data_IF_152269914093
#
_entry.id   IF_152269914093
#
_cell.length_a   1.000
_cell.length_b   1.000
_cell.length_c   1.000
_cell.angle_alpha   90.00
_cell.angle_beta   90.00
_cell.angle_gamma   90.00
#
_symmetry.space_group_name_H-M   'P 1'
#
loop_
_entity.id
_entity.type
_entity.pdbx_description
1 polymer ?
#
# COMPACT_ATOMS: atom_id res chain seq x y z
N UNK A 1 16.28 1.31 34.65
CA UNK A 1 15.30 -0.02 34.57
C UNK A 1 14.40 0.41 33.14
N UNK A 2 14.68 -0.72 32.20
CA UNK A 2 14.66 -0.42 30.97
C UNK A 2 13.22 -1.59 30.67
N UNK A 3 11.85 -1.12 30.65
CA UNK A 3 10.89 -1.68 30.83
C UNK A 3 10.81 -1.55 28.91
N UNK A 4 11.18 -2.85 28.47
CA UNK A 4 11.21 -3.25 27.09
C UNK A 4 9.55 -4.03 26.98
N UNK A 5 8.46 -3.59 26.69
CA UNK A 5 7.30 -4.31 26.59
C UNK A 5 7.50 -5.45 25.96
N UNK A 6 6.68 -6.72 26.23
CA UNK A 6 7.09 -7.89 25.24
C UNK A 6 6.25 -8.13 23.96
N UNK A 7 6.87 -8.41 22.76
CA UNK A 7 6.64 -8.21 21.81
C UNK A 7 5.88 -9.49 21.32
N UNK A 8 4.40 -9.11 21.30
CA UNK A 8 3.25 -9.75 21.06
C UNK A 8 3.69 -10.75 19.96
N UNK A 9 2.94 -12.39 20.04
CA UNK A 9 2.57 -13.22 19.08
C UNK A 9 2.07 -12.00 17.71
N UNK A 10 2.50 -12.43 16.55
CA UNK A 10 1.31 -11.80 15.63
C UNK A 10 0.20 -12.73 15.46
N UNK A 11 -1.41 -12.51 16.00
CA UNK A 11 -2.60 -12.53 15.83
C UNK A 11 -3.00 -12.99 14.12
N UNK A 12 -3.37 -14.81 14.05
CA UNK A 12 -3.40 -14.71 12.97
C UNK A 12 -4.72 -13.91 12.17
N UNK A 13 -5.28 -12.85 12.77
CA UNK A 13 -6.17 -12.08 12.13
C UNK A 13 -5.62 -10.93 11.28
N UNK A 14 -3.99 -10.80 11.77
CA UNK A 14 -3.67 -9.40 11.30
C UNK A 14 -2.73 -9.61 9.81
N UNK A 15 -2.37 -10.73 9.37
CA UNK A 15 -1.61 -11.20 8.49
C UNK A 15 -2.52 -11.72 7.00
N UNK A 16 -2.98 -10.27 6.28
CA UNK A 16 -4.33 -10.86 5.01
C UNK A 16 -3.60 -10.09 3.89
N UNK A 17 -2.13 -11.03 3.79
CA UNK A 17 -1.83 -11.15 1.81
C UNK A 17 -1.51 -12.53 1.42
N UNK A 18 -1.40 -11.84 0.29
CA UNK A 18 -0.56 -13.41 -1.20
C UNK A 18 0.61 -12.94 -1.13
N UNK A 19 1.26 -14.20 -0.28
CA UNK A 19 2.66 -14.60 -0.71
C UNK A 19 3.34 -15.45 -1.53
N UNK A 20 4.25 -15.20 -2.02
CA UNK A 20 4.88 -15.75 -3.33
C UNK A 20 6.16 -16.15 -2.86
N UNK A 21 6.55 -17.22 -2.44
CA UNK A 21 7.97 -17.82 -2.28
C UNK A 21 8.48 -18.51 -3.55
N UNK A 22 9.61 -17.61 -3.27
CA UNK A 22 10.65 -17.73 -4.67
C UNK A 22 11.75 -18.78 -4.22
N UNK A 23 11.93 -20.15 -4.63
CA UNK A 23 12.60 -21.10 -4.24
C UNK A 23 14.24 -21.09 -4.80
N UNK A 24 15.34 -21.24 -4.65
CA UNK A 24 16.49 -21.08 -5.35
C UNK A 24 16.39 -22.84 -4.93
N UNK A 25 16.47 -22.90 -6.37
CA UNK A 25 16.47 -24.72 -6.63
C UNK A 25 18.17 -24.90 -7.74
N UNK A 26 18.53 -23.92 -7.85
CA UNK A 26 19.55 -24.10 -8.99
C UNK A 26 20.69 -25.18 -8.28
N UNK A 27 21.59 -25.20 -9.07
CA UNK A 27 22.92 -26.58 -8.99
C UNK A 27 23.74 -25.78 -7.99
N UNK A 28 23.76 -23.98 -7.64
CA UNK A 28 24.78 -23.48 -6.62
C UNK A 28 24.26 -23.86 -5.48
N UNK A 29 23.20 -23.93 -5.30
CA UNK A 29 23.05 -24.17 -3.37
C UNK A 29 22.84 -26.00 -3.66
N UNK A 30 22.63 -26.35 -4.44
CA UNK A 30 23.05 -28.26 -4.44
C UNK A 30 21.95 -28.74 -3.33
N UNK A 31 21.52 -30.09 -3.59
CA UNK A 31 20.70 -30.76 -3.26
C UNK A 31 20.20 -30.64 -1.21
N UNK A 32 21.54 -30.46 -0.92
CA UNK A 32 21.82 -30.42 0.54
C UNK A 32 21.35 -29.43 1.18
N UNK A 33 21.68 -28.08 0.38
CA UNK A 33 21.48 -26.69 1.09
C UNK A 33 19.79 -26.79 0.44
N UNK A 34 19.15 -27.12 -0.12
CA UNK A 34 17.81 -27.46 -0.63
C UNK A 34 17.14 -27.89 0.29
N UNK A 35 17.54 -29.10 0.64
CA UNK A 35 16.82 -29.37 1.95
C UNK A 35 16.54 -28.39 3.07
N UNK A 36 17.63 -28.18 3.58
CA UNK A 36 17.57 -26.95 4.56
C UNK A 36 16.61 -25.92 4.15
N UNK A 37 16.65 -25.15 3.01
CA UNK A 37 15.99 -23.97 2.35
C UNK A 37 14.45 -24.68 2.82
N UNK A 38 13.84 -25.77 2.25
CA UNK A 38 12.76 -26.49 2.27
C UNK A 38 12.32 -26.14 3.65
N UNK A 39 12.66 -26.54 4.41
CA UNK A 39 12.98 -27.09 6.29
C UNK A 39 13.07 -25.47 6.51
N UNK A 40 13.50 -24.24 6.43
CA UNK A 40 12.90 -23.27 6.76
C UNK A 40 11.85 -22.70 6.01
N UNK A 41 11.79 -23.03 4.86
CA UNK A 41 10.22 -22.14 4.20
C UNK A 41 9.14 -23.19 4.84
N UNK A 42 9.29 -24.52 5.27
CA UNK A 42 8.33 -24.98 6.11
C UNK A 42 8.01 -24.72 7.59
N UNK A 43 8.84 -24.04 8.31
CA UNK A 43 8.49 -23.51 9.21
C UNK A 43 8.04 -21.91 9.41
N UNK A 44 8.27 -21.13 8.35
CA UNK A 44 8.26 -20.07 8.06
C UNK A 44 6.41 -20.13 7.61
N UNK A 45 6.23 -20.70 6.64
CA UNK A 45 4.66 -21.19 6.31
C UNK A 45 3.75 -21.65 7.87
N UNK A 46 4.60 -22.59 8.39
CA UNK A 46 3.93 -22.64 9.66
C UNK A 46 3.75 -21.48 10.85
N UNK A 47 4.29 -20.52 10.85
CA UNK A 47 4.10 -19.72 11.66
C UNK A 47 3.22 -18.34 10.82
N UNK A 48 3.41 -18.55 9.57
CA UNK A 48 2.82 -17.40 8.71
C UNK A 48 0.91 -17.77 9.43
N UNK A 49 0.21 -19.06 9.04
CA UNK A 49 -0.79 -20.13 9.76
C UNK A 49 -1.78 -19.39 8.54
N UNK A 50 -1.22 -19.78 7.53
CA UNK A 50 -2.12 -19.88 6.37
C UNK A 50 -3.76 -20.72 6.42
N UNK A 51 -4.27 -19.77 5.65
CA UNK A 51 -5.71 -20.19 5.97
C UNK A 51 -7.00 -19.48 5.73
N UNK A 52 -8.24 -20.01 5.30
CA UNK A 52 -8.89 -18.91 4.48
C UNK A 52 -9.46 -17.22 4.91
N UNK A 53 -9.10 -17.30 5.92
CA UNK A 53 -9.23 -15.82 6.98
C UNK A 53 -7.81 -15.25 7.18
N UNK A 54 -6.55 -16.53 6.49
CA UNK A 54 -4.92 -15.47 6.95
C UNK A 54 -4.24 -15.34 5.47
N UNK A 55 -3.02 -15.30 5.07
CA UNK A 55 -2.30 -14.82 4.32
C UNK A 55 -2.60 -16.61 3.21
N UNK A 56 -2.70 -15.72 2.34
CA UNK A 56 -2.60 -16.79 0.97
C UNK A 56 -0.84 -17.17 0.32
N UNK A 57 -0.79 -19.10 0.55
CA UNK A 57 1.00 -18.80 0.33
C UNK A 57 1.34 -19.83 -1.18
N UNK A 58 1.55 -19.68 -2.15
CA UNK A 58 2.33 -20.03 -3.10
C UNK A 58 3.80 -20.18 -3.28
N UNK A 59 4.15 -20.97 -3.99
CA UNK A 59 5.55 -21.42 -4.01
C UNK A 59 5.80 -21.54 -5.68
N UNK A 60 7.11 -20.47 -6.23
CA UNK A 60 7.89 -21.10 -7.41
C UNK A 60 9.44 -21.32 -6.73
N UNK A 61 9.93 -22.15 -7.59
CA UNK A 61 11.42 -22.57 -7.49
C UNK A 61 11.83 -21.80 -8.89
N UNK A 62 13.15 -21.42 -8.46
CA UNK A 62 13.86 -20.66 -9.82
C UNK A 62 14.88 -22.05 -9.93
N UNK A 63 15.56 -22.10 -11.44
CA UNK A 63 16.21 -22.85 -11.78
C UNK A 63 16.91 -21.92 -12.95
N UNK A 64 16.80 -22.82 -14.44
CA UNK A 64 17.24 -22.42 -15.41
C UNK A 64 15.65 -21.80 -15.91
N UNK A 65 14.66 -22.41 -15.59
CA UNK A 65 13.30 -21.55 -15.70
C UNK A 65 12.43 -21.33 -14.40
N UNK A 66 12.06 -20.60 -14.32
CA UNK A 66 10.65 -20.60 -12.82
C UNK A 66 9.72 -21.60 -13.00
N UNK A 67 9.17 -22.37 -12.28
CA UNK A 67 8.20 -23.72 -12.10
C UNK A 67 6.98 -22.83 -10.97
N UNK A 68 6.41 -22.76 -11.79
CA UNK A 68 5.14 -22.53 -10.34
C UNK A 68 4.71 -24.23 -9.65
N UNK A 69 5.09 -24.35 -8.19
CA UNK A 69 4.54 -25.74 -7.47
C UNK A 69 3.37 -25.47 -7.16
N UNK A 70 2.64 -24.77 -6.15
CA UNK A 70 1.76 -24.05 -6.35
C UNK A 70 1.28 -23.09 -5.81
N UNK A 71 -0.08 -22.54 -6.61
CA UNK A 71 -1.03 -21.19 -6.70
C UNK A 71 -1.13 -20.77 -5.30
N UNK A 72 -1.87 -19.93 -5.07
CA UNK A 72 -2.38 -18.94 -3.43
C UNK A 72 -3.44 -19.92 -3.33
N UNK A 73 -4.12 -20.30 -3.93
CA UNK A 73 -5.46 -20.74 -3.35
C UNK A 73 -5.59 -22.66 -3.21
N UNK A 74 -4.25 -23.03 -3.77
CA UNK A 74 -4.13 -24.75 -3.84
C UNK A 74 -4.31 -25.30 -2.55
N UNK A 75 -3.59 -24.59 -1.13
CA UNK A 75 -3.92 -25.27 0.21
C UNK A 75 -4.07 -23.81 0.88
N UNK A 76 -5.44 -24.28 1.81
CA UNK A 76 -6.08 -23.51 2.81
C UNK A 76 -6.04 -23.87 3.95
N UNK A 77 -5.32 -25.35 4.27
CA UNK A 77 -4.55 -26.27 5.27
C UNK A 77 -3.86 -26.11 5.65
N UNK A 78 -2.68 -25.72 6.97
CA UNK A 78 -1.63 -25.98 7.31
C UNK A 78 -1.20 -27.27 7.02
N UNK A 79 -1.70 -28.22 7.45
CA UNK A 79 -1.23 -29.54 7.34
C UNK A 79 -0.54 -29.78 6.11
N UNK A 80 -1.67 -29.79 4.96
CA UNK A 80 -1.76 -30.10 3.52
C UNK A 80 -0.61 -29.12 3.17
N UNK A 81 -0.50 -27.97 3.50
CA UNK A 81 0.74 -27.21 2.83
C UNK A 81 2.52 -27.14 2.64
N UNK A 82 2.13 -27.45 4.37
CA UNK A 82 3.51 -27.68 4.77
C UNK A 82 3.65 -29.79 4.35
N UNK A 83 2.82 -30.05 3.59
CA UNK A 83 3.37 -31.53 2.66
C UNK A 83 3.58 -31.02 2.00
N UNK A 84 2.74 -30.47 1.25
CA UNK A 84 3.30 -30.10 -0.30
C UNK A 84 4.69 -29.41 0.03
N UNK A 85 5.32 -28.22 0.76
CA UNK A 85 6.71 -27.99 0.36
C UNK A 85 7.41 -29.43 0.69
N UNK A 86 7.44 -30.38 1.75
CA UNK A 86 8.31 -31.21 2.06
C UNK A 86 8.36 -32.09 0.78
N UNK A 87 7.30 -32.20 -0.37
CA UNK A 87 7.72 -33.66 -1.18
C UNK A 87 8.46 -32.26 -2.89
N UNK A 88 8.35 -31.48 -2.56
CA UNK A 88 9.28 -30.50 -3.35
C UNK A 88 10.44 -31.17 -3.85
N UNK A 89 10.56 -31.13 -5.37
CA UNK A 89 11.53 -31.95 -6.17
C UNK A 89 12.79 -30.80 -6.39
N UNK A 90 14.47 -31.73 -5.66
CA UNK A 90 15.74 -30.17 -6.39
C UNK A 90 15.09 -30.20 -8.08
N UNK A 91 15.91 -29.19 -8.61
CA UNK A 91 15.83 -29.33 -9.85
C UNK A 91 16.95 -29.60 -10.57
N UNK A 92 18.11 -28.60 -9.97
CA UNK A 92 19.32 -27.91 -10.34
C UNK A 92 19.17 -26.88 -11.48
N UNK A 93 20.05 -26.66 -12.46
CA UNK A 93 20.29 -25.88 -13.62
C UNK A 93 21.00 -24.91 -12.81
N UNK A 94 20.43 -23.51 -13.59
CA UNK A 94 21.07 -21.83 -13.70
C UNK A 94 20.73 -21.43 -12.57
N UNK A 95 20.75 -20.33 -12.13
CA UNK A 95 20.30 -19.07 -11.10
C UNK A 95 19.59 -18.13 -11.43
N UNK A 96 18.46 -18.52 -12.32
CA UNK A 96 17.95 -17.30 -13.02
C UNK A 96 16.69 -16.62 -12.24
N UNK A 97 17.05 -16.01 -11.17
CA UNK A 97 16.27 -15.03 -10.34
C UNK A 97 15.42 -13.81 -11.02
N UNK A 98 16.05 -13.32 -11.91
CA UNK A 98 15.39 -12.35 -12.46
C UNK A 98 14.10 -12.91 -12.88
N UNK A 99 14.22 -14.09 -13.88
CA UNK A 99 12.93 -14.59 -14.60
C UNK A 99 11.94 -15.29 -13.97
N UNK A 100 12.37 -15.64 -12.41
CA UNK A 100 11.42 -15.61 -11.67
C UNK A 100 10.53 -14.96 -11.04
N UNK A 101 11.14 -13.62 -10.73
CA UNK A 101 10.57 -13.09 -10.02
C UNK A 101 10.16 -12.14 -10.93
N UNK A 102 10.24 -11.87 -12.35
CA UNK A 102 9.23 -11.48 -13.90
C UNK A 102 8.04 -12.74 -13.91
N UNK A 103 8.26 -13.92 -13.84
CA UNK A 103 7.27 -14.57 -14.02
C UNK A 103 6.27 -14.46 -12.56
N UNK A 104 6.71 -14.59 -11.29
CA UNK A 104 6.17 -14.39 -10.77
C UNK A 104 5.15 -12.57 -10.53
N UNK A 105 5.46 -12.02 -10.94
CA UNK A 105 4.96 -10.33 -11.04
C UNK A 105 3.78 -10.72 -12.49
N UNK A 106 3.94 -11.18 -13.75
CA UNK A 106 3.29 -11.33 -14.63
C UNK A 106 2.01 -12.34 -14.91
N UNK A 107 2.81 -13.77 -14.66
CA UNK A 107 1.81 -14.74 -14.07
C UNK A 107 1.32 -15.01 -12.83
N UNK A 108 1.99 -15.44 -12.25
CA UNK A 108 1.57 -15.99 -10.58
C UNK A 108 0.49 -15.19 -9.93
N UNK A 109 1.15 -13.32 -10.02
CA UNK A 109 0.38 -12.29 -9.38
C UNK A 109 -1.09 -11.99 -9.80
N UNK A 110 -1.87 -12.74 -10.53
CA UNK A 110 -2.79 -12.29 -11.30
C UNK A 110 -4.34 -12.93 -10.42
N UNK A 111 -5.10 -12.39 -10.88
CA UNK A 111 -6.61 -13.03 -10.23
C UNK A 111 -6.98 -14.44 -10.23
N UNK A 112 -6.79 -14.65 -11.57
CA UNK A 112 -6.97 -16.39 -12.35
C UNK A 112 -6.32 -17.24 -10.99
N UNK A 113 -5.15 -16.81 -10.75
CA UNK A 113 -4.27 -17.22 -9.91
C UNK A 113 -4.27 -17.54 -8.29
N UNK A 114 -5.75 -16.64 -8.21
CA UNK A 114 -6.07 -16.87 -6.66
C UNK A 114 -5.06 -15.27 -5.87
N UNK A 115 -4.83 -14.42 -6.30
CA UNK A 115 -4.69 -13.00 -5.91
C UNK A 115 -5.90 -12.71 -5.58
N UNK A 116 -5.67 -12.28 -4.42
CA UNK A 116 -7.13 -11.82 -3.32
C UNK A 116 -7.24 -10.00 -3.67
N UNK A 117 -8.28 -9.53 -4.28
CA UNK A 117 -8.36 -7.67 -4.41
C UNK A 117 -7.90 -7.33 -2.70
N UNK A 118 -7.68 -6.10 -2.77
CA UNK A 118 -7.35 -5.62 -1.45
C UNK A 118 -6.30 -6.05 -0.61
N UNK A 119 -5.63 -7.17 -0.98
CA UNK A 119 -4.65 -7.72 0.21
C UNK A 119 -3.29 -7.63 -0.79
N UNK A 120 -2.12 -6.97 0.53
CA UNK A 120 -0.55 -7.05 -0.34
C UNK A 120 -0.40 -7.90 -0.84
N UNK A 121 0.57 -7.89 -2.04
CA UNK A 121 0.97 -9.17 -2.82
C UNK A 121 2.67 -8.62 -2.24
N UNK A 122 2.84 -9.47 -2.17
CA UNK A 122 4.10 -9.97 -1.07
C UNK A 122 5.27 -11.24 -1.90
N UNK A 123 6.43 -11.23 -2.44
CA UNK A 123 7.38 -11.84 -3.14
C UNK A 123 8.11 -11.98 -1.75
N UNK A 124 8.59 -12.80 -1.44
CA UNK A 124 9.57 -13.17 -1.03
C UNK A 124 11.16 -14.26 -1.56
N UNK A 125 12.04 -13.42 -2.24
CA UNK A 125 13.12 -14.42 -2.51
C UNK A 125 14.21 -14.81 -1.82
N UNK A 126 14.18 -15.55 -1.84
CA UNK A 126 15.54 -16.76 -1.23
C UNK A 126 16.09 -17.03 -2.17
N UNK A 127 17.50 -16.37 -1.94
CA UNK A 127 19.25 -16.62 -2.65
C UNK A 127 20.26 -17.18 -1.75
N UNK A 128 20.60 -17.90 -2.04
CA UNK A 128 21.66 -19.16 -1.73
C UNK A 128 22.62 -18.88 -2.44
N UNK A 129 23.30 -17.40 -3.20
CA UNK A 129 24.22 -17.12 -3.76
C UNK A 129 23.85 -15.96 -4.97
N UNK A 130 24.59 -15.80 -6.05
CA UNK A 130 24.21 -14.74 -6.90
C UNK A 130 23.30 -15.08 -7.84
N UNK A 131 22.24 -13.92 -8.56
CA UNK A 131 21.67 -14.63 -9.79
C UNK A 131 22.98 -14.25 -10.91
N UNK A 132 22.08 -15.67 -11.95
CA UNK A 132 23.44 -15.10 -13.55
C UNK A 132 22.63 -14.80 -14.41
N UNK A 133 21.19 -13.68 -14.11
CA UNK A 133 20.32 -12.67 -14.61
C UNK A 133 20.09 -11.54 -14.43
N UNK A 134 19.68 -10.16 -14.83
CA UNK A 134 19.21 -9.45 -14.24
C UNK A 134 17.91 -9.20 -13.48
N UNK A 135 18.37 -9.36 -11.99
CA UNK A 135 17.02 -9.33 -10.97
C UNK A 135 17.05 -7.73 -10.89
N UNK A 136 17.52 -6.81 -11.64
CA UNK A 136 16.96 -5.59 -10.95
C UNK A 136 15.72 -4.54 -11.98
N UNK A 137 16.04 -5.26 -13.24
CA UNK A 137 14.91 -5.00 -14.42
C UNK A 137 13.17 -5.77 -13.54
N UNK A 138 13.66 -6.56 -13.58
CA UNK A 138 12.07 -8.26 -13.00
C UNK A 138 11.67 -7.34 -11.92
N UNK A 139 12.73 -6.98 -10.92
CA UNK A 139 12.22 -6.50 -9.28
C UNK A 139 11.79 -4.92 -9.56
N UNK A 140 11.92 -4.36 -10.33
CA UNK A 140 11.34 -2.75 -11.02
C UNK A 140 10.36 -2.90 -11.23
N UNK A 141 9.89 -4.48 -12.19
CA UNK A 141 8.17 -4.67 -13.14
C UNK A 141 7.65 -4.72 -12.19
N UNK A 142 7.89 -5.98 -10.66
CA UNK A 142 7.24 -6.36 -10.08
C UNK A 142 6.89 -5.02 -8.91
N UNK A 143 7.99 -3.99 -8.48
CA UNK A 143 7.17 -3.07 -7.81
C UNK A 143 6.66 -2.13 -8.44
N UNK A 144 6.84 -1.87 -9.86
CA UNK A 144 5.64 -1.02 -10.51
C UNK A 144 4.46 -1.46 -10.55
N UNK A 145 4.50 -3.06 -10.47
CA UNK A 145 2.97 -3.95 -10.50
C UNK A 145 2.18 -3.71 -8.70
N UNK A 146 2.76 -3.38 -8.31
CA UNK A 146 2.36 -3.14 -6.92
C UNK A 146 2.87 -4.38 -6.12
N UNK A 147 3.77 -4.94 -6.15
CA UNK A 147 4.11 -6.26 -5.11
C UNK A 147 5.38 -5.78 -4.74
N UNK A 148 5.14 -5.97 -3.08
CA UNK A 148 6.64 -5.73 -2.39
C UNK A 148 7.57 -7.27 -2.11
N UNK A 149 9.04 -6.68 -2.70
CA UNK A 149 9.35 -7.43 -2.81
C UNK A 149 10.63 -7.74 -1.78
N UNK A 150 11.04 -8.53 -1.22
CA UNK A 150 11.62 -9.09 -0.54
C UNK A 150 12.67 -10.42 -0.65
N UNK A 151 13.88 -9.43 -0.35
CA UNK A 151 15.05 -10.17 -0.78
C UNK A 151 16.10 -10.82 0.88
N UNK A 152 15.73 -12.36 0.89
CA UNK A 152 16.34 -12.90 1.59
C UNK A 152 17.53 -13.64 1.57
N UNK A 153 18.45 -12.95 1.50
CA UNK A 153 19.99 -13.57 1.20
C UNK A 153 20.37 -14.49 2.34
N UNK A 154 21.06 -16.05 1.71
CA UNK A 154 21.22 -17.07 2.90
C UNK A 154 22.90 -17.20 2.36
N UNK A 155 24.20 -17.04 3.27
CA UNK A 155 25.27 -17.13 3.73
C UNK A 155 25.70 -15.58 2.89
N UNK A 156 26.90 -15.16 3.24
CA UNK A 156 27.65 -14.24 2.73
C UNK A 156 28.36 -15.59 1.39
N UNK A 157 27.93 -14.65 0.43
CA UNK A 157 29.26 -14.84 -0.94
C UNK A 157 30.51 -14.89 -0.39
N UNK A 158 31.27 -16.23 -0.62
CA UNK A 158 33.04 -16.06 -0.44
C UNK A 158 33.75 -15.47 -1.42
N UNK A 159 34.92 -14.50 -0.85
CA UNK A 159 35.91 -13.67 -1.06
C UNK A 159 36.05 -13.94 -2.85
N UNK A 160 36.36 -15.48 -3.23
CA UNK A 160 36.74 -16.12 -4.32
C UNK A 160 35.48 -15.53 -5.28
N UNK A 161 34.33 -15.53 -5.02
CA UNK A 161 32.73 -15.79 -5.66
C UNK A 161 32.18 -14.17 -6.05
N UNK A 162 32.89 -13.12 -5.39
CA UNK A 162 32.42 -11.70 -5.98
C UNK A 162 33.00 -11.23 -6.95
N UNK A 163 33.95 -11.69 -7.32
CA UNK A 163 34.35 -11.57 -9.06
C UNK A 163 32.89 -12.12 -9.85
N UNK A 164 32.26 -13.01 -9.64
CA UNK A 164 30.91 -13.87 -10.41
C UNK A 164 30.11 -13.07 -10.33
N UNK A 165 29.96 -12.30 -9.16
CA UNK A 165 28.69 -10.90 -8.99
C UNK A 165 28.66 -10.55 -10.31
N UNK A 166 27.12 -10.27 -11.40
CA UNK A 166 26.83 -9.36 -12.05
C UNK A 166 27.47 -7.98 -11.63
N UNK A 167 26.35 -7.83 -10.52
CA UNK A 167 25.53 -6.57 -9.63
C UNK A 167 25.73 -6.85 -8.36
N UNK A 168 27.18 -6.05 -7.87
CA UNK A 168 26.93 -6.09 -6.40
C UNK A 168 26.00 -5.57 -5.35
N UNK A 169 24.64 -4.87 -5.77
CA UNK A 169 24.12 -4.36 -5.16
C UNK A 169 22.89 -4.66 -5.52
N UNK A 170 22.63 -6.04 -6.57
CA UNK A 170 21.39 -6.27 -7.15
C UNK A 170 19.88 -6.11 -5.91
N UNK A 171 20.76 -7.04 -4.28
CA UNK A 171 19.78 -6.80 -3.44
C UNK A 171 19.21 -4.89 -3.06
N UNK A 172 19.46 -4.46 -3.11
CA UNK A 172 19.54 -3.01 -2.43
C UNK A 172 18.62 -2.71 -3.64
N UNK A 173 18.67 -2.41 -5.02
CA UNK A 173 18.19 -2.43 -6.56
C UNK A 173 17.13 -3.33 -6.43
N UNK A 174 16.90 -4.28 -6.17
CA UNK A 174 15.33 -5.50 -6.08
C UNK A 174 14.36 -4.58 -5.24
N UNK A 175 15.01 -4.32 -4.13
CA UNK A 175 13.99 -3.84 -3.04
C UNK A 175 13.62 -1.95 -3.21
N UNK A 176 12.26 -1.77 -2.52
CA UNK A 176 11.74 -0.59 -2.68
C UNK A 176 12.53 0.28 -1.89
N UNK A 177 12.69 0.02 -1.11
CA UNK A 177 13.85 0.80 0.22
C UNK A 177 14.64 -0.18 0.57
N UNK A 178 16.13 0.81 0.21
CA UNK A 178 17.30 0.03 0.91
C UNK A 178 17.28 0.45 2.76
N UNK A 179 16.43 0.48 3.15
CA UNK A 179 16.24 0.57 4.69
C UNK A 179 16.26 -0.31 5.49
N UNK A 180 16.65 -1.51 4.98
CA UNK A 180 17.07 -2.61 5.87
C UNK A 180 15.71 -4.02 6.52
N UNK A 181 14.41 -3.41 6.10
CA UNK A 181 13.04 -3.83 6.47
C UNK A 181 13.18 -5.10 4.91
N UNK A 182 13.42 -5.07 3.70
CA UNK A 182 12.56 -5.61 2.46
C UNK A 182 14.12 -6.56 2.26
N UNK A 183 14.98 -6.32 2.42
CA UNK A 183 16.40 -6.94 2.70
C UNK A 183 16.90 -7.97 3.97
N UNK A 184 16.35 -9.60 4.03
CA UNK A 184 17.26 -9.66 5.05
C UNK A 184 18.43 -10.81 5.15
N UNK A 185 19.67 -10.91 5.78
CA UNK A 185 20.34 -11.43 5.66
C UNK A 185 20.44 -12.74 6.91
N UNK A 186 20.43 -13.88 6.69
CA UNK A 186 20.67 -15.38 7.26
C UNK A 186 22.11 -15.63 7.03
N UNK A 187 23.24 -15.65 8.14
CA UNK A 187 24.33 -15.85 7.90
C UNK A 187 24.84 -17.36 7.49
N UNK A 188 24.21 -17.72 7.59
CA UNK A 188 24.34 -19.56 7.44
C UNK A 188 22.65 -20.40 7.81
N UNK A 189 22.68 -21.49 6.78
CA UNK A 189 21.74 -22.24 7.23
C UNK A 189 21.57 -23.40 8.51
N UNK A 190 22.87 -23.75 8.74
CA UNK A 190 22.97 -24.06 9.96
C UNK A 190 22.27 -22.82 11.12
N UNK A 191 21.25 -23.06 12.06
CA UNK A 191 20.79 -22.48 13.04
C UNK A 191 19.91 -21.01 12.08
N UNK A 192 19.18 -21.04 10.92
CA UNK A 192 18.47 -20.42 10.63
C UNK A 192 17.12 -20.81 11.40
N UNK A 193 16.60 -21.42 12.17
CA UNK A 193 15.49 -20.86 12.88
C UNK A 193 15.24 -19.75 13.98
N UNK A 194 16.13 -19.14 14.48
CA UNK A 194 16.15 -17.78 14.98
C UNK A 194 15.36 -16.70 14.04
N UNK A 195 15.52 -16.73 12.60
CA UNK A 195 15.08 -15.70 11.92
C UNK A 195 13.83 -15.99 10.99
N UNK A 196 12.98 -17.22 11.64
CA UNK A 196 11.97 -17.22 11.16
C UNK A 196 10.87 -16.53 11.71
N UNK A 197 10.68 -16.47 12.98
CA UNK A 197 9.88 -15.43 13.73
C UNK A 197 10.34 -13.55 13.11
N UNK A 198 11.29 -13.19 12.80
CA UNK A 198 11.35 -11.96 12.72
C UNK A 198 11.00 -11.90 10.92
N UNK A 199 11.29 -13.23 10.63
CA UNK A 199 10.99 -12.45 9.11
C UNK A 199 9.29 -13.01 8.62
N UNK A 200 8.44 -13.69 9.24
CA UNK A 200 7.40 -13.75 9.31
C UNK A 200 6.90 -12.60 9.94
N UNK A 201 6.87 -11.63 11.15
CA UNK A 201 6.62 -10.58 11.22
C UNK A 201 6.77 -9.43 10.63
N UNK A 202 7.92 -9.53 9.25
CA UNK A 202 8.24 -8.21 8.88
C UNK A 202 7.56 -8.84 7.15
N UNK A 203 7.12 -9.94 6.80
CA UNK A 203 6.43 -10.29 6.05
C UNK A 203 4.93 -10.13 5.93
N UNK A 204 4.52 -10.02 7.39
CA UNK A 204 3.24 -9.97 7.98
C UNK A 204 3.09 -7.95 8.32
N UNK A 205 3.64 -7.12 7.99
CA UNK A 205 4.07 -6.15 8.80
C UNK A 205 3.06 -5.23 7.61
N UNK A 206 1.51 -4.92 7.83
CA UNK A 206 0.81 -4.16 6.71
C UNK A 206 1.60 -2.85 6.51
N UNK A 207 1.32 -2.17 7.54
CA UNK A 207 2.03 -0.87 7.81
C UNK A 207 3.57 -0.17 7.46
N UNK A 208 4.10 -1.68 6.92
CA UNK A 208 5.51 -1.42 6.72
C UNK A 208 5.47 -2.02 5.30
N UNK A 209 4.11 -2.66 4.54
CA UNK A 209 4.47 -2.19 3.26
C UNK A 209 3.83 -1.42 1.90
N UNK A 210 5.00 -0.36 2.18
CA UNK A 210 5.32 0.52 1.39
C UNK A 210 5.06 0.14 -0.09
N UNK A 211 4.96 -0.66 -0.75
CA UNK A 211 5.50 -0.97 -2.07
C UNK A 211 4.29 -1.66 -3.26
N UNK A 212 3.36 -1.97 -2.31
CA UNK A 212 2.29 -2.58 -2.86
C UNK A 212 1.02 -1.41 -3.07
N UNK A 213 1.06 -1.31 -3.71
CA UNK A 213 -0.35 -0.49 -4.53
C UNK A 213 -1.54 -0.36 -3.23
N UNK A 214 -1.65 -0.27 -2.51
CA UNK A 214 -2.88 0.03 -1.39
C UNK A 214 -3.16 1.57 -1.70
N UNK A 215 -4.74 1.20 -1.34
CA UNK A 215 -5.26 2.98 -0.98
C UNK A 215 -4.45 3.56 -0.17
N UNK A 216 -3.90 3.26 0.37
CA UNK A 216 -2.57 4.01 1.78
C UNK A 216 -1.65 4.55 0.95
N UNK A 217 -1.24 4.41 0.08
CA UNK A 217 0.56 4.96 -0.37
C UNK A 217 0.01 5.10 -2.25
N UNK A 218 -0.70 4.89 -2.70
CA UNK A 218 -1.42 5.00 -4.09
C UNK A 218 -2.80 6.18 -4.68
N UNK A 219 -2.85 7.05 -4.12
CA UNK A 219 -3.84 8.01 -3.92
C UNK A 219 -3.38 9.55 -3.22
N UNK A 220 -3.88 10.15 -4.54
CA UNK A 220 -3.77 11.73 -4.63
C UNK A 220 -5.33 12.03 -3.87
N UNK A 221 -4.98 13.10 -2.37
CA UNK A 221 -6.11 13.39 -1.64
C UNK A 221 -6.08 14.75 -2.02
N UNK A 222 -7.20 15.08 -2.55
CA UNK A 222 -7.50 16.58 -2.41
C UNK A 222 -8.42 17.14 -1.50
N UNK A 223 -8.01 18.18 -0.56
CA UNK A 223 -9.22 18.43 0.35
C UNK A 223 -9.75 20.04 0.12
N UNK A 224 -10.84 19.89 0.04
CA UNK A 224 -11.92 21.25 -0.53
C UNK A 224 -12.46 21.73 0.69
N UNK A 225 -11.67 22.91 1.38
CA UNK A 225 -11.85 23.22 2.54
C UNK A 225 -13.34 24.60 2.16
N UNK A 226 -14.10 24.14 2.76
CA UNK A 226 -15.31 25.84 3.25
C UNK A 226 -14.53 26.40 4.43
N UNK A 227 -14.49 27.89 3.89
CA UNK A 227 -13.48 28.98 4.99
C UNK A 227 -15.02 29.93 4.83
N UNK A 228 -16.23 29.32 4.69
CA UNK A 228 -16.77 30.80 4.68
C UNK A 228 -17.22 31.40 6.04
N UNK A 229 -18.19 32.42 6.15
CA UNK A 229 -18.62 33.11 7.54
C UNK A 229 -19.34 32.24 8.22
N UNK A 230 -20.12 31.33 8.01
CA UNK A 230 -20.88 30.60 8.52
C UNK A 230 -20.23 29.28 9.04
N UNK A 231 -19.26 29.03 8.54
CA UNK A 231 -18.39 27.82 9.60
C UNK A 231 -17.96 28.48 10.98
N UNK A 232 -16.84 30.07 10.52
CA UNK A 232 -16.58 30.44 12.22
C UNK A 232 -15.32 29.64 12.26
N UNK A 233 -14.73 30.89 13.13
CA UNK A 233 -12.96 30.49 12.94
C UNK A 233 -12.68 29.10 13.97
N UNK A 234 -13.98 29.12 15.20
CA UNK A 234 -13.44 27.66 16.42
C UNK A 234 -14.12 26.38 15.33
N UNK A 235 -14.83 26.36 14.64
CA UNK A 235 -15.47 24.95 13.86
C UNK A 235 -14.07 24.78 12.53
N UNK A 236 -13.80 25.84 12.14
CA UNK A 236 -12.96 26.21 11.13
C UNK A 236 -11.62 24.97 11.78
N UNK A 237 -11.11 25.24 13.07
CA UNK A 237 -10.41 24.43 13.31
C UNK A 237 -10.44 23.07 13.93
N UNK A 238 -11.57 22.91 13.82
CA UNK A 238 -12.31 21.40 14.11
C UNK A 238 -12.08 20.67 12.83
N UNK A 239 -12.49 21.18 11.85
CA UNK A 239 -12.38 21.20 10.13
C UNK A 239 -11.07 20.41 10.04
N UNK A 240 -9.94 21.56 10.28
CA UNK A 240 -8.53 21.08 9.81
C UNK A 240 -8.33 20.30 10.86
N UNK A 241 -8.19 19.80 12.02
CA UNK A 241 -8.15 18.37 13.05
C UNK A 241 -9.01 17.14 12.09
N UNK A 242 -9.91 17.43 12.45
CA UNK A 242 -10.57 16.51 11.38
C UNK A 242 -10.13 15.59 9.96
N UNK A 243 -9.88 17.09 8.62
CA UNK A 243 -8.34 16.48 7.85
C UNK A 243 -7.34 16.35 8.16
N UNK A 244 -6.77 16.83 8.84
CA UNK A 244 -5.56 15.56 9.65
C UNK A 244 -5.39 14.58 9.94
N UNK A 245 -6.63 14.36 10.73
CA UNK A 245 -7.08 12.95 11.10
C UNK A 245 -7.07 12.15 9.91
N UNK A 246 -7.42 12.32 8.76
CA UNK A 246 -7.77 11.94 7.60
C UNK A 246 -6.58 11.51 7.22
N UNK A 247 -5.55 12.52 6.81
CA UNK A 247 -4.17 12.65 6.88
C UNK A 247 -3.30 11.82 7.01
N UNK A 248 -3.53 11.97 8.49
CA UNK A 248 -2.56 10.66 9.51
C UNK A 248 -2.66 9.14 8.84
N UNK A 249 -4.04 8.83 8.53
CA UNK A 249 -4.03 7.50 8.16
C UNK A 249 -3.60 6.94 6.85
N UNK A 250 -2.86 7.73 6.52
CA UNK A 250 -2.36 7.81 4.76
C UNK A 250 -0.82 7.73 4.78
N UNK A 251 0.19 7.00 4.35
CA UNK A 251 1.58 6.27 3.66
C UNK A 251 2.20 7.93 2.93
N UNK A 252 1.84 9.37 3.35
CA UNK A 252 2.26 10.23 2.66
C UNK A 252 3.78 9.97 2.65
N UNK A 253 4.38 9.86 1.07
CA UNK A 253 5.80 10.29 0.65
C UNK A 253 5.73 10.42 -0.45
N UNK A 254 7.45 10.72 -1.21
CA UNK A 254 7.51 11.03 -2.40
C UNK A 254 6.72 9.70 -3.49
N UNK A 255 6.62 8.73 -3.15
CA UNK A 255 6.21 7.45 -3.84
C UNK A 255 5.14 6.91 -3.20
N UNK A 256 4.55 7.83 -2.23
CA UNK A 256 3.27 7.04 -1.46
C UNK A 256 1.88 7.65 -1.83
N UNK A 257 0.84 8.11 -0.91
CA UNK A 257 -0.01 9.25 -0.70
C UNK A 257 0.49 10.70 -0.87
N UNK A 258 -0.45 11.01 -1.76
CA UNK A 258 0.10 12.74 -1.74
C UNK A 258 -1.55 13.48 -1.35
N UNK A 259 -1.04 14.51 -0.21
CA UNK A 259 -2.14 15.62 -0.13
C UNK A 259 -2.25 16.59 -0.74
N UNK A 260 -3.45 17.24 -0.99
CA UNK A 260 -3.54 18.92 -1.29
C UNK A 260 -4.19 19.07 -0.44
N UNK A 261 -4.20 20.70 -0.13
CA UNK A 261 -5.39 21.50 0.07
C UNK A 261 -6.00 22.92 -1.12
N UNK A 262 -6.76 23.19 -0.61
CA UNK A 262 -7.77 24.05 -1.64
C UNK A 262 -8.73 24.81 -0.47
N UNK A 263 -8.80 25.70 0.19
CA UNK A 263 -10.11 26.56 0.52
C UNK A 263 -10.95 27.13 -0.37
N UNK A 264 -12.32 27.83 -0.07
CA UNK A 264 -12.83 28.36 -0.56
C UNK A 264 -13.75 29.00 0.01
N UNK A 265 -14.83 30.29 -0.54
CA UNK A 265 -15.41 31.82 -0.34
C UNK A 265 -16.37 31.29 -1.79
N UNK A 266 -16.07 32.40 -1.74
CA UNK A 266 -16.67 33.20 -2.72
C UNK A 266 -15.12 33.21 -4.39
N UNK A 267 -14.24 33.19 -3.60
CA UNK A 267 -12.56 33.11 -4.53
C UNK A 267 -12.39 31.71 -3.75
N UNK A 268 -11.40 30.98 -4.35
CA UNK A 268 -10.94 29.65 -4.36
C UNK A 268 -9.05 30.32 -4.23
N UNK A 269 -8.55 29.31 -3.17
CA UNK A 269 -6.80 29.54 -3.06
C UNK A 269 -6.29 28.03 -2.27
N UNK A 270 -5.10 27.81 -3.78
CA UNK A 270 -4.52 26.35 -3.07
C UNK A 270 -3.92 26.77 -2.10
N UNK A 271 -3.49 26.12 -0.78
CA UNK A 271 -3.05 26.09 0.48
C UNK A 271 -1.72 26.27 0.56
N UNK A 272 -1.55 24.16 -0.53
CA UNK A 272 -0.37 23.62 -1.02
C UNK A 272 -0.81 22.50 -2.05
N UNK A 273 0.12 22.68 -2.75
CA UNK A 273 -0.44 21.49 -4.08
C UNK A 273 -0.53 19.62 -3.23
N UNK A 274 -0.70 18.69 -4.14
CA UNK A 274 -0.07 17.45 -3.77
C UNK A 274 0.87 16.81 -3.89
N UNK A 275 2.18 18.16 -4.39
CA UNK A 275 3.68 17.36 -4.61
C UNK A 275 4.36 18.34 -3.15
N UNK A 276 3.85 19.35 -2.81
CA UNK A 276 4.19 20.43 -1.76
C UNK A 276 4.94 19.47 -0.59
N UNK A 277 4.75 18.23 -0.05
CA UNK A 277 4.91 17.65 1.20
C UNK A 277 5.59 16.22 0.73
N UNK A 278 6.14 15.93 1.27
CA UNK A 278 7.07 14.74 0.80
C UNK A 278 7.34 13.64 2.21
N UNK A 279 6.45 14.50 3.26
CA UNK A 279 6.36 13.12 4.73
C UNK A 279 5.13 13.70 5.40
N UNK A 280 4.47 12.83 5.96
CA UNK A 280 3.61 12.91 6.48
C UNK A 280 3.61 14.35 8.15
N UNK A 281 4.42 13.80 8.73
CA UNK A 281 4.26 15.21 9.56
C UNK A 281 4.12 16.59 9.23
N UNK A 282 4.91 16.58 7.97
CA UNK A 282 4.79 18.05 7.33
C UNK A 282 3.57 18.42 6.53
N UNK A 283 2.91 17.49 6.00
CA UNK A 283 1.60 18.02 5.60
C UNK A 283 0.24 18.25 6.47
N UNK A 284 0.66 17.00 7.94
CA UNK A 284 -0.32 17.39 9.07
C UNK A 284 -0.14 18.72 8.91
N UNK A 285 1.04 19.42 9.43
CA UNK A 285 1.69 20.56 10.13
C UNK A 285 0.86 21.52 9.16
N UNK A 286 0.71 21.24 7.68
CA UNK A 286 0.74 22.26 6.95
C UNK A 286 -0.70 22.56 7.02
N UNK A 287 -1.64 21.22 7.01
CA UNK A 287 -3.24 21.53 7.17
C UNK A 287 -3.84 22.41 8.50
N UNK A 288 -2.99 21.78 9.87
CA UNK A 288 -3.19 22.51 10.86
C UNK A 288 -3.10 24.06 10.82
N UNK A 289 -2.21 24.47 9.81
CA UNK A 289 -1.83 26.01 9.94
C UNK A 289 -2.57 27.01 8.93
N UNK A 290 -3.33 26.43 7.83
CA UNK A 290 -4.40 27.12 7.44
C UNK A 290 -5.19 28.36 7.78
N UNK A 291 -4.61 29.33 7.53
CA UNK A 291 -5.50 30.61 8.20
C UNK A 291 -7.29 30.62 7.68
N UNK A 292 -7.98 30.70 8.33
CA UNK A 292 -9.82 30.67 8.08
C UNK A 292 -9.43 31.92 7.23
N UNK A 293 -10.37 31.90 5.94
CA UNK A 293 -10.97 32.87 5.43
C UNK A 293 -12.26 33.20 6.06
N UNK A 294 -13.07 34.47 4.99
CA UNK A 294 -14.84 34.76 5.01
C UNK A 294 -14.83 35.15 4.30
N UNK A 295 -16.45 34.70 3.96
CA UNK A 295 -17.00 35.04 2.56
C UNK A 295 -18.79 33.70 2.74
N UNK A 296 -19.14 34.21 1.42
CA UNK A 296 -19.84 33.14 1.12
C UNK A 296 -19.50 31.76 0.67
N UNK A 297 -20.50 30.82 0.07
CA UNK A 297 -19.71 29.15 -0.43
C UNK A 297 -20.45 29.12 -1.67
N UNK A 298 -18.82 28.98 -2.48
CA UNK A 298 -19.22 28.76 -3.76
C UNK A 298 -18.39 27.76 -4.47
N UNK A 299 -19.33 26.33 -3.91
CA UNK A 299 -18.61 25.00 -3.76
C UNK A 299 -18.60 24.24 -5.09
N UNK A 300 -19.28 24.78 -6.36
CA UNK A 300 -19.21 24.32 -7.44
C UNK A 300 -18.24 24.87 -8.10
N UNK A 301 -18.20 26.44 -7.78
CA UNK A 301 -16.52 26.91 -8.94
C UNK A 301 -15.22 26.23 -8.02
N UNK A 302 -15.07 26.02 -6.37
CA UNK A 302 -14.12 25.75 -6.27
C UNK A 302 -14.19 24.27 -6.30
N UNK A 303 -14.88 23.01 -6.75
CA UNK A 303 -14.79 21.94 -7.13
C UNK A 303 -14.23 22.26 -8.84
N UNK A 304 -14.18 23.02 -9.36
CA UNK A 304 -14.16 23.18 -10.93
C UNK A 304 -12.25 23.34 -10.85
N UNK A 305 -11.83 24.62 -9.50
CA UNK A 305 -11.02 25.09 -9.38
C UNK A 305 -9.95 23.77 -8.68
N UNK A 306 -10.28 23.08 -7.87
CA UNK A 306 -9.21 21.86 -7.17
C UNK A 306 -9.09 20.99 -8.52
N UNK A 307 -10.04 20.69 -9.19
CA UNK A 307 -9.82 20.12 -11.04
C UNK A 307 -8.85 20.24 -11.38
N UNK A 308 -8.65 21.63 -11.67
CA UNK A 308 -8.10 22.52 -12.40
C UNK A 308 -6.92 22.56 -12.30
N UNK A 309 -6.57 23.28 -10.84
CA UNK A 309 -5.38 24.09 -10.38
C UNK A 309 -5.03 22.82 -9.17
N UNK A 310 -5.41 22.21 -8.73
CA UNK A 310 -5.30 20.68 -7.81
C UNK A 310 -4.23 19.60 -8.67
N UNK A 311 -5.29 19.09 -8.95
CA UNK A 311 -5.47 17.94 -9.76
C UNK A 311 -4.72 17.70 -11.49
N UNK A 312 -4.40 19.24 -11.56
CA UNK A 312 -3.61 19.04 -13.07
C UNK A 312 -2.08 18.60 -12.50
N UNK A 313 -1.49 18.50 -12.05
CA UNK A 313 -0.15 18.21 -11.48
C UNK A 313 -0.38 17.06 -10.27
N UNK A 314 -1.50 15.98 -10.43
CA UNK A 314 -1.30 15.06 -9.37
C UNK A 314 -0.29 13.83 -10.48
N UNK A 315 0.05 13.35 -9.07
CA UNK A 315 1.30 12.06 -9.11
C UNK A 315 0.31 10.92 -9.81
N UNK A 316 1.15 9.62 -10.43
CA UNK A 316 0.36 8.56 -10.26
C UNK A 316 -0.27 8.17 -9.52
N UNK A 317 -1.48 7.68 -9.67
CA UNK A 317 -2.46 7.41 -8.47
C UNK A 317 -3.78 7.22 -8.73
N UNK A 318 -5.00 7.31 -7.59
CA UNK A 318 -6.01 7.51 -8.33
C UNK A 318 -6.45 8.72 -7.24
N UNK A 319 -7.30 9.21 -7.55
CA UNK A 319 -8.14 11.05 -7.35
C UNK A 319 -8.94 11.05 -6.50
N UNK A 320 -8.52 11.71 -5.53
CA UNK A 320 -10.09 11.96 -4.62
C UNK A 320 -10.11 13.08 -4.02
N UNK A 321 -11.27 13.71 -4.28
CA UNK A 321 -11.51 15.06 -3.95
C UNK A 321 -13.11 15.20 -2.46
N UNK A 322 -12.31 15.66 -1.51
CA UNK A 322 -13.16 15.28 0.13
C UNK A 322 -13.67 16.96 0.01
N UNK A 323 -14.86 17.22 -0.03
CA UNK A 323 -15.45 18.16 -0.13
C UNK A 323 -16.12 18.32 1.47
N UNK A 324 -15.78 19.60 2.25
CA UNK A 324 -16.31 19.49 3.52
C UNK A 324 -17.14 21.16 3.41
N UNK A 325 -18.23 21.14 3.84
CA UNK A 325 -19.17 22.28 3.75
C UNK A 325 -19.79 22.46 4.36
N UNK A 326 -20.42 23.89 5.51
CA UNK A 326 -21.40 23.82 6.70
C UNK A 326 -23.14 24.53 5.78
N UNK A 327 -23.24 24.93 4.78
CA UNK A 327 -24.27 25.59 3.79
C UNK A 327 -24.39 25.04 2.94
N UNK A 328 -25.49 25.78 2.38
CA UNK A 328 -25.77 25.80 0.71
C UNK A 328 -24.50 26.42 0.11
N UNK A 329 -24.49 25.94 -1.18
CA UNK A 329 -23.77 26.51 -2.58
C UNK A 329 -24.45 28.14 -2.51
N UNK A 330 -23.96 29.02 -3.37
CA UNK A 330 -24.25 30.15 -3.96
C UNK A 330 -24.51 29.91 -5.67
N UNK A 331 -24.37 28.84 -6.22
CA UNK A 331 -23.67 28.05 -7.56
C UNK A 331 -24.01 26.75 -7.39
N UNK A 332 -23.92 26.25 -9.14
CA UNK A 332 -24.57 24.68 -9.13
C UNK A 332 -23.49 23.98 -8.76
N UNK A 333 -23.77 22.96 -8.07
CA UNK A 333 -22.40 22.17 -7.51
C UNK A 333 -22.64 20.55 -8.32
N UNK A 334 -23.71 20.51 -9.32
CA UNK A 334 -23.50 18.95 -9.88
C UNK A 334 -23.11 19.20 -11.34
N UNK A 335 -23.24 20.10 -11.89
CA UNK A 335 -21.76 20.03 -13.06
C UNK A 335 -20.73 20.17 -12.84
N UNK A 336 -20.54 20.81 -12.12
CA UNK A 336 -19.03 20.68 -11.64
C UNK A 336 -18.42 19.66 -11.09
N UNK A 337 -19.26 18.60 -10.44
CA UNK A 337 -18.62 17.84 -9.37
C UNK A 337 -19.06 16.74 -10.95
N UNK A 338 -19.93 16.30 -11.66
CA UNK A 338 -20.20 15.67 -12.72
C UNK A 338 -18.57 15.67 -13.45
N UNK A 339 -18.05 16.89 -13.97
CA UNK A 339 -16.79 17.39 -14.32
C UNK A 339 -15.79 16.91 -13.95
N UNK A 340 -15.80 16.83 -12.83
CA UNK A 340 -14.77 16.33 -12.38
C UNK A 340 -14.74 14.79 -12.34
N UNK A 341 -15.35 14.18 -11.77
CA UNK A 341 -16.34 12.46 -11.98
C UNK A 341 -15.58 12.27 -12.95
N UNK A 342 -15.87 12.96 -14.26
CA UNK A 342 -15.49 12.53 -15.41
C UNK A 342 -13.78 12.28 -16.01
N UNK A 343 -13.04 13.11 -14.88
CA UNK A 343 -11.77 13.33 -15.67
C UNK A 343 -11.07 12.49 -14.14
N UNK A 344 -11.93 11.06 -13.84
CA UNK A 344 -11.49 10.48 -12.91
C UNK A 344 -10.99 10.68 -11.40
N UNK A 345 -11.64 11.71 -10.97
CA UNK A 345 -11.67 12.33 -9.21
C UNK A 345 -12.54 11.30 -9.02
N UNK A 346 -12.57 10.97 -8.16
CA UNK A 346 -14.11 10.08 -6.97
C UNK A 346 -14.13 11.25 -5.62
N UNK A 347 -15.59 11.53 -5.30
CA UNK A 347 -15.76 12.76 -4.58
C UNK A 347 -16.52 12.25 -3.84
N UNK A 348 -16.05 12.95 -2.51
CA UNK A 348 -16.68 12.33 -0.85
C UNK A 348 -17.26 13.83 -0.25
N UNK A 349 -18.31 13.78 -0.20
CA UNK A 349 -18.97 14.88 0.31
C UNK A 349 -19.21 14.78 1.77
N UNK A 350 -18.24 15.77 2.71
CA UNK A 350 -18.80 16.07 4.47
C UNK A 350 -19.56 17.05 4.51
N UNK A 351 -20.66 16.91 4.86
CA UNK A 351 -21.59 18.17 5.17
C UNK A 351 -21.81 17.97 6.82
N UNK A 352 -21.87 19.70 7.15
CA UNK A 352 -22.13 19.84 8.57
C UNK A 352 -23.12 20.68 8.68
N UNK A 353 -24.01 20.95 9.94
CA UNK A 353 -24.81 21.80 10.49
C UNK A 353 -25.93 21.91 9.79
N UNK A 354 -26.09 22.74 9.24
CA UNK A 354 -27.44 23.26 8.01
C UNK A 354 -26.95 22.81 6.44
N UNK A 355 -25.75 22.18 6.12
CA UNK A 355 -25.34 21.62 4.67
C UNK A 355 -26.38 20.63 4.28
N UNK A 356 -26.80 20.95 3.19
CA UNK A 356 -28.38 20.54 2.05
C UNK A 356 -28.04 19.50 1.81
N UNK A 357 -28.58 18.10 2.31
CA UNK A 357 -28.25 16.76 2.25
C UNK A 357 -28.15 16.62 0.31
N UNK A 358 -28.96 17.28 -0.25
CA UNK A 358 -29.47 17.19 -1.71
C UNK A 358 -27.71 17.46 -2.56
N UNK A 359 -27.52 18.59 -1.91
CA UNK A 359 -26.27 19.33 -2.57
C UNK A 359 -25.07 17.88 -2.50
N UNK A 360 -25.24 17.86 -0.96
CA UNK A 360 -24.06 16.66 -0.52
C UNK A 360 -24.03 15.40 -1.39
N UNK A 361 -25.21 14.91 -1.94
CA UNK A 361 -25.54 13.92 -2.93
C UNK A 361 -25.51 14.22 -4.39
N UNK A 362 -25.71 15.36 -4.35
CA UNK A 362 -25.36 15.97 -6.19
C UNK A 362 -24.58 16.19 -6.66
N UNK A 363 -22.93 16.25 -5.40
CA UNK A 363 -21.62 16.16 -5.40
C UNK A 363 -20.76 15.25 -5.41
N UNK A 364 -21.50 14.43 -4.51
CA UNK A 364 -20.76 12.99 -4.60
C UNK A 364 -20.38 11.64 -5.55
N UNK A 365 -19.76 11.03 -5.51
CA UNK A 365 -19.02 10.04 -6.40
C UNK A 365 -20.26 8.71 -6.15
N UNK A 366 -20.82 7.71 -7.37
CA UNK A 366 -21.31 6.53 -6.87
C UNK A 366 -20.25 5.77 -6.00
N UNK A 367 -20.74 4.66 -4.86
CA UNK A 367 -22.24 4.94 -4.86
C UNK A 367 -22.43 5.93 -3.59
N UNK A 368 -23.67 6.46 -4.35
CA UNK A 368 -23.39 8.19 -3.15
C UNK A 368 -23.65 7.76 -1.38
N UNK A 369 -24.02 6.86 -1.31
CA UNK A 369 -24.64 6.62 0.25
C UNK A 369 -23.43 6.32 1.34
N UNK A 370 -22.48 5.77 0.21
CA UNK A 370 -21.17 5.73 1.10
C UNK A 370 -19.79 6.94 0.78
N UNK A 371 -20.42 7.89 0.03
CA UNK A 371 -19.55 8.46 -0.40
C UNK A 371 -20.09 10.09 0.32
N UNK A 372 -21.04 9.95 1.03
CA UNK A 372 -22.01 11.15 1.09
C UNK A 372 -22.05 10.73 3.21
N UNK A 373 -21.19 11.47 3.72
CA UNK A 373 -21.19 11.79 5.13
C UNK A 373 -22.16 13.27 5.97
N UNK A 374 -22.58 13.29 6.80
CA UNK A 374 -23.00 14.34 8.03
C UNK A 374 -23.67 14.25 9.36
N UNK A 375 -23.53 15.20 9.67
CA UNK A 375 -22.97 15.68 10.94
C UNK A 375 -23.85 16.71 11.39
N UNK A 376 -24.32 16.82 12.51
CA UNK A 376 -25.08 18.48 13.01
C UNK A 376 -24.13 19.17 13.69
N UNK A 377 -23.24 18.68 13.89
CA UNK A 377 -22.19 18.95 14.67
C UNK A 377 -20.79 18.89 14.53
N UNK A 378 -19.73 20.05 14.53
CA UNK A 378 -18.25 19.80 13.78
C UNK A 378 -17.72 18.88 14.59
N UNK A 379 -18.07 19.22 15.98
CA UNK A 379 -16.65 17.98 16.99
C UNK A 379 -17.24 16.26 17.17
N UNK A 380 -18.07 16.33 16.04
CA UNK A 380 -18.48 14.97 15.31
C UNK A 380 -17.85 14.31 14.09
N UNK A 381 -17.34 15.35 13.66
CA UNK A 381 -16.54 15.33 12.58
C UNK A 381 -15.53 14.24 12.66
N UNK A 382 -14.89 14.26 13.71
CA UNK A 382 -13.93 13.06 13.98
C UNK A 382 -14.56 11.16 13.92
N UNK A 383 -15.55 11.42 14.25
CA UNK A 383 -16.24 9.84 13.70
C UNK A 383 -16.36 9.56 12.67
N UNK A 384 -16.41 10.26 11.46
CA UNK A 384 -15.50 9.96 10.10
C UNK A 384 -14.86 9.55 9.75
N UNK A 385 -13.24 10.19 10.46
CA UNK A 385 -12.56 9.70 9.62
C UNK A 385 -12.46 8.39 9.35
N UNK A 386 -12.46 7.06 10.41
CA UNK A 386 -12.33 6.06 9.67
C UNK A 386 -13.71 5.56 8.68
N UNK A 387 -14.65 5.86 9.07
CA UNK A 387 -15.60 5.64 8.02
C UNK A 387 -14.97 6.40 6.51
N UNK A 388 -14.39 7.64 6.47
CA UNK A 388 -14.11 7.72 5.50
C UNK A 388 -13.10 6.99 4.23
N UNK A 389 -11.72 7.31 5.42
CA UNK A 389 -10.77 6.42 4.91
C UNK A 389 -11.18 4.77 4.12
N UNK A 390 -12.24 4.22 4.75
CA UNK A 390 -12.82 2.77 4.51
C UNK A 390 -12.98 3.30 2.75
N UNK A 391 -14.24 4.04 2.72
CA UNK A 391 -14.73 4.35 1.60
C UNK A 391 -13.72 4.88 0.72
N UNK A 392 -12.74 5.54 0.96
CA UNK A 392 -11.54 6.21 -0.24
C UNK A 392 -10.92 4.26 -0.51
N UNK A 393 -10.78 3.75 0.39
CA UNK A 393 -10.01 2.29 0.57
C UNK A 393 -11.07 0.89 -0.44
N UNK A 394 -12.32 1.31 -0.12
CA UNK A 394 -13.08 0.23 -1.16
C UNK A 394 -13.10 1.17 -2.47
N UNK A 395 -13.31 2.31 -2.25
CA UNK A 395 -13.49 3.09 -4.19
C UNK A 395 -12.15 3.01 -5.06
N UNK A 396 -10.78 2.83 -4.31
CA UNK A 396 -9.80 2.30 -4.52
C UNK A 396 -9.57 0.88 -5.02
N UNK A 397 -10.52 -0.14 -4.73
CA UNK A 397 -10.40 -1.21 -5.08
C UNK A 397 -11.65 -1.70 -6.01
N UNK A 398 -12.69 -1.18 -6.61
CA UNK A 398 -13.68 -0.59 -7.18
C UNK A 398 -13.64 -0.23 -8.37
N UNK A 399 -12.64 0.53 -8.99
CA UNK A 399 -12.11 1.00 -10.03
C UNK A 399 -11.23 0.18 -10.44
N UNK A 400 -11.06 -0.99 -10.12
CA UNK A 400 -9.86 -1.85 -10.57
C UNK A 400 -10.26 -3.21 -11.59
#
# INVERSE_FOLDING_TARGET
QNGMSPASQPDSADCQMDIAIIMDSSSNIGQRRFNLQKNFVTKLAAMLRVGPTGPHLGLIQTSDSPRTEFLLTNFTKPKELLFAIKELKYLGGDTNTGKAIMHAAEVFFTPGNGVRRGHPRVMMVLIDGWPSDDVERAAMLARESGINVFMVSVSKPAAEELSMVQDKDFLKKAVCKDNGFFSYSIPSWFSNNKHVRPLAQRLCSLDDLLCSKTCYNSVNIGFLIDGSSSVGWQNFQLVLDFLAGIAQSFDISDVGAHIGAVQFTYEQRVEFGLLDHSNKEDAVRALRRISYMNGGTATGSAISYATQNLFRQAARGRNYLIVITDGQSYDDVQGPAMAAQRQGITIFSVGVAWAPMKELLDMASEPKDKHTFFTREFVNLSEFIQPLVRGICQAFTENN
#
